data_IF_232742652230
#
_entry.id   IF_232742652230
#
_cell.length_a   1.000
_cell.length_b   1.000
_cell.length_c   1.000
_cell.angle_alpha   90.00
_cell.angle_beta   90.00
_cell.angle_gamma   90.00
#
_symmetry.space_group_name_H-M   'P 1'
#
loop_
_entity.id
_entity.type
_entity.pdbx_description
1 polymer ?
#
# COMPACT_ATOMS: atom_id res chain seq x y z
N UNK A 1 -2.38 11.17 10.15
CA UNK A 1 -4.01 10.63 9.55
C UNK A 1 -4.97 10.90 10.66
N UNK A 2 -6.07 11.24 10.11
CA UNK A 2 -7.17 11.56 10.59
C UNK A 2 -8.03 10.67 11.59
N UNK A 3 -7.88 10.48 12.51
CA UNK A 3 -8.44 8.97 13.41
C UNK A 3 -9.73 9.37 13.47
N UNK A 4 -10.30 10.07 13.42
CA UNK A 4 -11.95 10.39 13.84
C UNK A 4 -12.86 9.66 12.43
N UNK A 5 -11.99 9.62 10.95
CA UNK A 5 -12.60 8.69 10.03
C UNK A 5 -12.94 7.12 10.27
N UNK A 6 -12.33 6.91 11.83
CA UNK A 6 -12.40 5.15 11.79
C UNK A 6 -13.58 5.36 12.54
N UNK A 7 -14.17 6.22 13.29
CA UNK A 7 -14.87 6.07 14.22
C UNK A 7 -16.60 5.38 13.71
N UNK A 8 -16.74 5.64 12.94
CA UNK A 8 -17.94 5.16 12.13
C UNK A 8 -17.74 3.29 11.66
N UNK A 9 -16.47 3.11 11.26
CA UNK A 9 -16.32 1.60 11.35
C UNK A 9 -16.04 0.83 12.18
N UNK A 10 -15.91 1.30 13.27
CA UNK A 10 -15.47 1.14 14.70
C UNK A 10 -16.80 0.71 15.46
N UNK A 11 -18.00 1.71 15.31
CA UNK A 11 -19.52 1.89 15.69
C UNK A 11 -20.25 0.37 14.93
N UNK A 12 -19.58 -0.02 14.02
CA UNK A 12 -20.39 -0.60 13.10
C UNK A 12 -19.77 -2.04 13.48
N UNK A 13 -18.83 -2.35 13.91
CA UNK A 13 -17.95 -3.29 13.95
C UNK A 13 -18.58 -3.92 15.12
N UNK A 14 -18.43 -3.27 16.41
CA UNK A 14 -19.31 -2.98 17.71
C UNK A 14 -20.23 -3.74 17.57
N UNK A 15 -21.41 -2.55 16.64
CA UNK A 15 -22.55 -3.31 16.54
C UNK A 15 -22.66 -4.89 15.56
N UNK A 16 -22.41 -4.69 14.81
CA UNK A 16 -21.83 -6.67 14.38
C UNK A 16 -21.54 -7.32 15.26
N UNK A 17 -20.85 -7.38 15.97
CA UNK A 17 -20.21 -8.23 17.40
C UNK A 17 -21.97 -8.50 17.93
N UNK A 18 -22.57 -7.67 18.38
CA UNK A 18 -23.59 -7.53 19.28
C UNK A 18 -24.41 -8.70 18.64
N UNK A 19 -24.56 -8.67 17.59
CA UNK A 19 -25.99 -9.06 16.27
C UNK A 19 -25.31 -10.74 16.17
N UNK A 20 -24.63 -10.87 16.08
CA UNK A 20 -23.76 -11.73 15.44
C UNK A 20 -23.49 -12.91 16.45
N UNK A 21 -24.15 -14.57 16.64
CA UNK A 21 -23.88 -15.51 17.18
C UNK A 21 -22.29 -16.55 16.69
N UNK A 22 -21.71 -15.61 16.29
CA UNK A 22 -20.06 -15.95 16.30
C UNK A 22 -18.94 -15.22 15.84
N UNK A 23 -17.55 -15.17 15.77
CA UNK A 23 -16.37 -14.44 15.48
C UNK A 23 -16.61 -13.57 14.71
N UNK A 24 -16.91 -12.23 15.05
CA UNK A 24 -16.95 -11.31 14.03
C UNK A 24 -15.76 -10.36 14.07
N UNK A 25 -15.03 -10.36 13.13
CA UNK A 25 -13.72 -9.60 12.79
C UNK A 25 -14.13 -7.80 13.04
N UNK A 26 -12.94 -7.35 13.87
CA UNK A 26 -12.71 -6.21 14.41
C UNK A 26 -11.78 -5.19 13.17
N UNK A 27 -11.40 -6.22 12.15
CA UNK A 27 -10.74 -5.50 11.30
C UNK A 27 -11.14 -4.19 10.51
N UNK A 28 -10.25 -3.44 10.58
CA UNK A 28 -10.55 -1.99 9.70
C UNK A 28 -9.62 -1.69 8.62
N UNK A 29 -10.87 -0.78 7.60
CA UNK A 29 -9.93 0.11 6.21
C UNK A 29 -9.60 1.74 7.32
N UNK A 30 -8.16 1.61 7.55
CA UNK A 30 -7.52 2.89 7.60
C UNK A 30 -7.55 4.09 6.19
N UNK A 31 -7.46 3.34 4.97
CA UNK A 31 -7.17 4.10 3.84
C UNK A 31 -8.12 5.83 4.23
N UNK A 32 -9.35 5.61 4.24
CA UNK A 32 -10.24 6.95 4.05
C UNK A 32 -9.32 7.61 5.30
N UNK A 33 -8.83 7.28 6.52
CA UNK A 33 -8.33 8.13 7.44
C UNK A 33 -6.62 8.50 7.21
N UNK A 34 -5.45 8.20 6.26
CA UNK A 34 -4.66 8.32 5.64
C UNK A 34 -4.66 9.39 4.56
N UNK A 35 -6.03 8.93 3.34
CA UNK A 35 -6.69 10.05 2.32
C UNK A 35 -6.63 11.49 3.23
N UNK A 36 -7.99 11.43 4.24
CA UNK A 36 -7.83 12.76 4.49
C UNK A 36 -7.01 13.33 5.37
N UNK A 37 -5.70 12.54 6.06
CA UNK A 37 -4.89 13.01 6.34
C UNK A 37 -3.83 13.89 5.66
N UNK A 38 -3.67 13.50 4.10
CA UNK A 38 -2.77 13.39 3.07
C UNK A 38 -3.49 15.13 2.56
N UNK A 39 -4.62 15.32 3.07
CA UNK A 39 -5.21 16.70 2.58
C UNK A 39 -3.82 17.94 3.55
N UNK A 40 -3.73 17.43 4.80
CA UNK A 40 -2.55 18.53 5.64
C UNK A 40 -1.61 19.04 4.93
N UNK A 41 -0.94 19.44 3.97
CA UNK A 41 0.24 19.73 3.34
C UNK A 41 1.51 20.48 4.55
N UNK A 42 1.32 20.83 5.47
CA UNK A 42 1.62 21.31 6.87
C UNK A 42 2.45 19.84 7.46
N UNK A 43 1.63 18.74 7.98
CA UNK A 43 1.72 18.02 8.15
C UNK A 43 2.51 16.60 7.26
N UNK A 44 2.28 16.92 5.48
CA UNK A 44 2.66 15.96 4.84
C UNK A 44 4.14 15.96 4.82
N UNK A 45 4.32 17.14 4.44
CA UNK A 45 5.73 18.05 4.49
C UNK A 45 6.74 18.08 5.38
N UNK A 46 6.04 17.94 7.03
CA UNK A 46 6.58 17.40 8.03
C UNK A 46 6.77 15.99 7.82
N UNK A 47 6.23 15.18 7.92
CA UNK A 47 6.49 13.44 7.58
C UNK A 47 7.14 13.02 6.54
N UNK A 48 7.17 14.24 5.23
CA UNK A 48 7.70 13.49 4.06
C UNK A 48 9.60 12.97 3.85
N UNK A 49 9.24 11.64 3.73
CA UNK A 49 10.74 11.09 3.55
C UNK A 49 11.58 11.51 2.84
N UNK A 50 12.58 11.89 2.63
CA UNK A 50 13.79 12.83 2.08
C UNK A 50 14.18 10.91 0.86
N UNK A 51 13.25 10.61 -0.08
CA UNK A 51 13.65 9.66 -0.71
C UNK A 51 14.87 9.95 -2.02
N UNK A 52 14.92 11.19 -2.30
CA UNK A 52 15.85 11.77 -3.04
C UNK A 52 17.24 11.98 -2.46
N UNK A 53 17.70 11.42 -1.48
CA UNK A 53 18.60 11.37 -0.58
C UNK A 53 19.27 9.62 -0.75
N UNK A 54 18.22 8.99 -1.88
CA UNK A 54 18.61 7.30 -1.55
C UNK A 54 19.72 7.19 -3.01
N UNK A 55 20.87 6.85 -2.23
CA UNK A 55 21.76 6.82 -3.42
C UNK A 55 21.57 5.69 -4.88
N UNK A 56 20.95 5.09 -4.57
CA UNK A 56 20.30 3.79 -5.66
C UNK A 56 19.05 3.80 -6.18
N UNK A 57 19.11 3.25 -7.15
CA UNK A 57 17.92 2.81 -8.19
C UNK A 57 16.66 2.22 -6.72
N UNK A 58 16.08 2.45 -7.31
CA UNK A 58 14.21 1.72 -6.19
C UNK A 58 13.33 1.13 -6.96
N UNK A 59 12.97 -0.02 -6.49
CA UNK A 59 11.47 -0.11 -7.49
C UNK A 59 10.75 0.03 -5.70
N UNK A 60 9.51 0.63 -6.40
CA UNK A 60 8.39 0.42 -5.62
C UNK A 60 6.82 -0.09 -6.54
N UNK A 61 6.39 -0.69 -5.29
CA UNK A 61 5.27 -1.45 -5.78
C UNK A 61 3.55 -1.26 -5.05
N UNK A 62 2.97 -0.51 -5.69
CA UNK A 62 1.43 -0.54 -4.79
C UNK A 62 0.28 -1.20 -5.51
N UNK A 63 -0.50 -1.39 -4.76
CA UNK A 63 -1.93 -1.76 -5.27
C UNK A 63 -3.08 -0.57 -5.15
N UNK A 64 -3.96 -0.47 -6.24
CA UNK A 64 -4.84 0.50 -6.32
C UNK A 64 -6.20 0.49 -5.57
N UNK A 65 -6.17 -0.62 -4.45
CA UNK A 65 -7.18 -1.29 -4.20
C UNK A 65 -6.85 -1.29 -2.58
N UNK A 66 -5.71 -0.46 -2.07
CA UNK A 66 -4.93 -0.89 -0.75
C UNK A 66 -5.61 -0.40 0.39
N UNK A 67 -6.39 -0.75 1.05
CA UNK A 67 -7.50 -0.50 2.18
C UNK A 67 -6.81 -0.18 3.58
N UNK A 68 -5.62 -0.05 3.58
CA UNK A 68 -4.73 -0.03 4.54
C UNK A 68 -4.31 1.83 4.65
N UNK A 69 -3.59 2.34 3.21
CA UNK A 69 -3.67 3.55 2.86
C UNK A 69 -3.58 3.84 1.62
N UNK A 70 -3.44 4.95 0.94
CA UNK A 70 -3.63 5.64 -0.55
C UNK A 70 -2.33 4.74 -1.13
N UNK A 71 -1.42 3.98 -0.77
CA UNK A 71 -0.80 3.13 -1.61
C UNK A 71 0.28 3.44 -2.88
N UNK A 72 -0.83 3.66 -3.74
CA UNK A 72 -0.88 3.91 -5.43
C UNK A 72 -0.48 5.23 -5.42
N UNK A 73 -1.23 6.80 -4.76
CA UNK A 73 -1.06 7.43 -4.93
C UNK A 73 0.58 7.80 -4.09
N UNK A 74 0.84 7.07 -3.22
CA UNK A 74 2.20 7.38 -2.22
C UNK A 74 2.97 6.95 -3.48
N UNK A 75 3.25 6.03 -3.89
CA UNK A 75 3.84 5.02 -4.49
C UNK A 75 4.48 6.22 -5.50
N UNK A 76 3.55 6.68 -6.41
CA UNK A 76 4.01 7.77 -7.22
C UNK A 76 4.46 8.89 -7.50
N UNK A 77 4.32 9.47 -6.11
CA UNK A 77 4.68 10.77 -4.98
C UNK A 77 6.28 10.63 -5.19
N UNK A 78 6.87 9.21 -4.42
CA UNK A 78 7.87 8.60 -4.60
C UNK A 78 8.71 9.34 -5.75
N UNK A 79 8.64 8.46 -6.82
CA UNK A 79 8.88 8.57 -7.80
C UNK A 79 8.90 9.72 -8.34
N UNK A 80 7.89 10.55 -8.58
CA UNK A 80 7.90 11.47 -8.93
C UNK A 80 8.81 12.40 -8.47
N UNK A 81 9.00 12.49 -6.81
CA UNK A 81 9.83 13.53 -6.14
C UNK A 81 11.11 13.10 -6.48
N UNK A 82 11.78 12.01 -6.89
CA UNK A 82 13.24 11.49 -6.82
C UNK A 82 13.46 11.95 -8.07
N UNK A 83 12.54 12.02 -9.28
CA UNK A 83 12.60 12.40 -10.85
C UNK A 83 12.86 14.03 -10.50
N UNK A 84 11.91 14.77 -9.77
CA UNK A 84 12.11 16.02 -9.27
C UNK A 84 13.07 16.79 -8.90
N UNK A 85 13.37 16.04 -8.03
CA UNK A 85 14.55 16.65 -7.42
C UNK A 85 15.97 16.00 -7.86
N UNK A 86 16.03 15.37 -9.42
CA UNK A 86 16.88 14.74 -9.98
C UNK A 86 17.94 13.90 -8.96
N UNK A 87 17.27 12.67 -8.44
CA UNK A 87 18.15 11.81 -6.99
C UNK A 87 18.99 11.11 -8.10
N UNK A 88 20.35 10.68 -7.63
CA UNK A 88 21.16 9.62 -8.52
C UNK A 88 20.38 8.58 -8.49
N UNK A 89 20.74 7.58 -10.32
CA UNK A 89 19.33 6.87 -10.37
C UNK A 89 18.38 6.62 -10.44
N UNK A 90 18.06 7.99 -10.32
CA UNK A 90 16.45 8.41 -10.58
C UNK A 90 15.31 7.80 -12.19
N UNK A 91 16.43 7.58 -12.67
CA UNK A 91 16.22 7.23 -14.35
C UNK A 91 16.53 5.64 -14.42
N UNK A 92 16.94 4.98 -13.57
CA UNK A 92 16.59 3.69 -13.02
C UNK A 92 15.72 3.00 -12.04
N UNK A 93 14.85 4.05 -11.56
CA UNK A 93 13.91 3.48 -10.68
C UNK A 93 12.70 3.07 -11.47
N UNK A 94 11.91 1.67 -10.93
CA UNK A 94 10.53 1.02 -11.47
C UNK A 94 9.39 1.39 -10.74
N UNK A 95 8.51 1.65 -11.01
CA UNK A 95 7.13 2.07 -10.40
C UNK A 95 6.04 0.66 -10.73
N UNK A 96 5.77 0.38 -10.15
CA UNK A 96 5.02 -0.76 -10.18
C UNK A 96 3.67 -0.81 -9.57
N UNK A 97 2.27 -0.44 -10.05
CA UNK A 97 0.98 -0.17 -9.80
C UNK A 97 -0.03 -1.26 -10.92
N UNK A 98 -0.71 -1.79 -9.45
CA UNK A 98 -1.27 -2.71 -9.62
C UNK A 98 -3.05 -2.11 -9.84
N UNK A 99 -3.69 -2.66 -10.82
CA UNK A 99 -5.34 -2.23 -10.98
C UNK A 99 -6.22 -3.48 -9.80
N UNK A 100 -6.72 -3.02 -8.91
CA UNK A 100 -7.84 -3.88 -8.03
C UNK A 100 -7.32 -4.92 -7.06
N UNK A 101 -5.71 -4.54 -6.79
CA UNK A 101 -5.17 -5.71 -6.01
C UNK A 101 -4.84 -4.01 -4.66
N UNK A 102 -5.25 -5.35 -3.49
CA UNK A 102 -5.37 -4.42 -1.77
C UNK A 102 -3.13 -4.30 -1.28
N UNK A 103 -3.48 -4.23 -0.09
CA UNK A 103 -2.14 -4.05 0.53
C UNK A 103 -1.33 -5.35 0.46
N UNK A 104 -1.99 -6.78 0.67
CA UNK A 104 -1.20 -7.86 0.79
C UNK A 104 -0.40 -8.35 -0.64
N UNK A 105 0.49 -7.47 -0.87
CA UNK A 105 1.50 -8.06 -1.95
C UNK A 105 2.74 -9.08 -1.91
N UNK A 106 2.44 -10.13 -1.94
CA UNK A 106 3.49 -11.31 -1.04
C UNK A 106 4.00 -12.06 -1.90
N UNK A 107 4.73 -12.99 -1.90
CA UNK A 107 5.49 -13.93 -2.47
C UNK A 107 4.75 -14.77 -3.07
N UNK A 108 4.86 -15.27 -4.38
CA UNK A 108 4.23 -16.28 -4.89
C UNK A 108 3.92 -17.37 -4.14
N UNK A 109 2.58 -18.05 -4.91
CA UNK A 109 1.80 -18.91 -4.11
C UNK A 109 1.31 -18.95 -2.86
N UNK A 110 1.45 -17.82 -2.08
CA UNK A 110 1.02 -17.39 -0.56
C UNK A 110 -1.06 -17.06 -1.17
N UNK A 111 -1.72 -17.74 -0.30
CA UNK A 111 -2.95 -17.69 -0.49
C UNK A 111 -3.86 -16.26 -0.78
N UNK A 112 -4.75 -15.48 -1.92
CA UNK A 112 -4.79 -14.70 -2.50
C UNK A 112 -6.35 -14.39 -1.59
N UNK A 113 -6.53 -15.11 -1.32
CA UNK A 113 -8.27 -15.22 -0.75
C UNK A 113 -8.02 -14.70 0.81
N UNK A 114 -6.92 -14.57 1.63
CA UNK A 114 -6.54 -13.71 2.52
C UNK A 114 -6.14 -12.53 2.62
N UNK A 115 -7.34 -11.44 2.11
CA UNK A 115 -7.34 -10.01 2.59
C UNK A 115 -7.22 -8.92 3.51
N UNK A 116 -6.92 -9.85 4.26
CA UNK A 116 -7.14 -9.15 5.60
C UNK A 116 -6.27 -9.78 6.81
N UNK A 117 -5.70 -8.97 7.95
CA UNK A 117 -5.05 -9.23 8.92
C UNK A 117 -6.41 -9.13 10.39
N UNK A 118 -6.01 -9.93 11.33
CA UNK A 118 -6.85 -9.55 12.71
C UNK A 118 -7.11 -8.17 12.96
N UNK A 119 -6.65 -6.83 12.51
CA UNK A 119 -6.96 -5.75 12.20
C UNK A 119 -7.17 -4.74 11.65
N UNK A 120 -6.77 -5.45 10.40
CA UNK A 120 -6.54 -4.35 8.99
C UNK A 120 -7.49 -5.68 7.90
N UNK A 121 -7.91 -4.56 7.25
CA UNK A 121 -8.40 -4.92 6.16
C UNK A 121 -7.48 -4.38 4.64
N UNK A 122 -7.09 -5.23 4.12
CA UNK A 122 -5.95 -5.33 3.13
C UNK A 122 -6.74 -4.77 1.69
N UNK A 123 -7.81 -5.21 1.48
CA UNK A 123 -8.57 -5.33 0.10
C UNK A 123 -8.23 -6.19 -1.06
N UNK A 124 -8.28 -6.08 -2.34
CA UNK A 124 -8.03 -6.50 -3.84
C UNK A 124 -9.06 -7.08 -4.08
N UNK A 125 -9.20 -7.51 -5.46
CA UNK A 125 -9.39 -8.82 -5.56
C UNK A 125 -8.63 -10.31 -5.50
N UNK A 126 -8.81 -11.16 -5.58
CA UNK A 126 -7.75 -12.15 -5.48
C UNK A 126 -7.46 -12.97 -6.35
N UNK A 127 -8.37 -12.94 -7.91
CA UNK A 127 -7.29 -13.00 -9.06
C UNK A 127 -6.16 -12.32 -9.28
N UNK A 128 -6.59 -10.91 -9.26
CA UNK A 128 -5.61 -9.74 -9.43
C UNK A 128 -4.35 -9.72 -8.45
N UNK A 129 -4.44 -9.92 -7.13
CA UNK A 129 -3.80 -10.24 -6.39
C UNK A 129 -3.05 -11.34 -6.89
N UNK A 130 -3.47 -12.42 -7.09
CA UNK A 130 -2.18 -13.43 -7.33
C UNK A 130 -1.84 -13.26 -8.87
N UNK A 131 -2.16 -12.56 -9.82
CA UNK A 131 -1.25 -12.19 -10.72
C UNK A 131 -0.05 -11.04 -10.21
N UNK A 132 -0.42 -10.22 -9.53
CA UNK A 132 0.22 -9.06 -9.30
C UNK A 132 1.05 -10.16 -7.84
N UNK A 133 1.27 -10.47 -7.52
CA UNK A 133 2.03 -11.17 -6.59
C UNK A 133 3.62 -12.03 -7.23
N UNK A 134 3.06 -12.67 -8.41
CA UNK A 134 3.50 -13.56 -9.84
C UNK A 134 4.71 -12.41 -10.13
N UNK A 135 3.94 -11.21 -10.96
CA UNK A 135 4.58 -10.35 -11.49
C UNK A 135 5.44 -9.36 -10.84
N UNK A 136 4.92 -9.01 -9.50
CA UNK A 136 6.27 -8.63 -8.70
C UNK A 136 7.79 -8.69 -8.51
N UNK A 137 7.03 -10.01 -8.02
CA UNK A 137 8.31 -11.52 -7.74
C UNK A 137 9.24 -10.93 -9.00
N UNK A 138 9.07 -11.65 -9.80
CA UNK A 138 9.54 -11.71 -11.52
C UNK A 138 10.35 -10.50 -11.73
N UNK A 139 9.64 -9.38 -11.61
CA UNK A 139 10.58 -7.75 -11.36
C UNK A 139 11.47 -7.43 -10.39
N UNK A 140 10.82 -7.72 -9.12
CA UNK A 140 12.01 -7.98 -7.97
C UNK A 140 13.18 -8.45 -8.54
N UNK A 141 13.10 -9.59 -8.68
CA UNK A 141 14.18 -10.18 -8.83
C UNK A 141 15.16 -9.97 -10.04
N UNK A 142 14.36 -9.27 -10.91
CA UNK A 142 14.88 -9.06 -12.55
C UNK A 142 15.96 -7.39 -12.00
N UNK A 143 15.34 -6.82 -11.04
CA UNK A 143 15.60 -5.55 -10.59
C UNK A 143 16.89 -5.92 -9.85
N UNK A 144 16.93 -6.46 -8.98
CA UNK A 144 18.23 -6.93 -7.66
C UNK A 144 19.02 -7.25 -8.64
N UNK A 145 18.68 -8.49 -9.98
CA UNK A 145 19.72 -9.33 -10.68
C UNK A 145 20.65 -7.97 -11.44
N UNK A 146 19.70 -7.10 -12.02
CA UNK A 146 20.06 -5.84 -12.92
C UNK A 146 21.53 -4.80 -11.85
N UNK A 147 21.17 -4.56 -10.95
CA UNK A 147 21.74 -3.74 -10.22
C UNK A 147 22.40 -3.85 -8.59
N UNK A 148 22.75 -5.63 -8.76
CA UNK A 148 23.81 -5.93 -7.89
C UNK A 148 24.28 -7.30 -8.23
N UNK A 149 24.37 -7.30 -9.32
CA UNK A 149 25.65 -8.17 -9.78
C UNK A 149 26.55 -7.28 -10.71
#
# INVERSE_FOLDING_TARGET
>A
MRSERLLGQLAMNLLRRKISHGRSSMAMSTHAAYAAGLRDHSAVRAATIAVEKIGCPILVAAGTDDQCYPAADMAQEIVRRRSDEHATHAADDELLIYPGVGHFIRPPAIPTTVTRSASLIGGGDPRHIAAAQRDCWTRTLAFLHQHLT
#
